data_IF_773433174658
#
_entry.id   IF_773433174658
#
_cell.length_a   1.000
_cell.length_b   1.000
_cell.length_c   1.000
_cell.angle_alpha   90.00
_cell.angle_beta   90.00
_cell.angle_gamma   90.00
#
_symmetry.space_group_name_H-M   'P 1'
#
loop_
_entity.id
_entity.type
_entity.pdbx_description
1 polymer ?
#
# COMPACT_ATOMS: atom_id res chain seq x y z
N UNK A 1 27.53 -95.80 33.32
CA UNK A 1 27.25 -95.72 32.12
C UNK A 1 26.12 -95.14 31.50
N UNK A 2 25.11 -95.20 32.30
CA UNK A 2 23.54 -94.40 32.34
C UNK A 2 24.20 -92.81 32.75
N UNK A 3 24.53 -92.27 33.47
CA UNK A 3 25.39 -90.70 33.90
C UNK A 3 25.67 -90.00 32.98
N UNK A 4 26.40 -90.44 32.07
CA UNK A 4 27.64 -89.83 30.83
C UNK A 4 26.65 -89.41 29.86
N UNK A 5 25.33 -90.57 29.62
CA UNK A 5 25.00 -90.41 28.24
C UNK A 5 23.47 -89.02 28.88
N UNK A 6 23.24 -88.96 29.44
CA UNK A 6 22.36 -87.96 30.14
C UNK A 6 23.11 -86.53 30.01
N UNK A 7 24.32 -86.42 30.52
CA UNK A 7 25.42 -85.18 30.22
C UNK A 7 25.42 -84.93 29.19
N UNK A 8 25.96 -86.18 28.21
CA UNK A 8 26.22 -85.49 26.49
C UNK A 8 24.54 -84.78 25.84
N UNK A 9 23.39 -85.55 26.23
CA UNK A 9 22.61 -84.94 26.13
C UNK A 9 22.06 -83.54 26.00
N UNK A 10 22.31 -83.23 27.11
CA UNK A 10 22.02 -81.77 27.68
C UNK A 10 23.25 -80.33 27.49
N UNK A 11 24.59 -81.50 26.87
CA UNK A 11 25.63 -80.60 26.24
C UNK A 11 24.80 -80.33 24.92
N UNK A 12 24.35 -81.13 24.07
CA UNK A 12 23.88 -81.08 22.74
C UNK A 12 23.07 -80.07 22.29
N UNK A 13 21.49 -79.77 23.53
CA UNK A 13 20.45 -79.03 23.89
C UNK A 13 21.28 -77.34 23.61
N UNK A 14 22.07 -78.10 24.76
CA UNK A 14 22.61 -76.12 25.42
C UNK A 14 22.94 -76.21 23.57
N UNK A 15 23.79 -76.15 23.32
CA UNK A 15 24.49 -75.76 21.71
C UNK A 15 23.69 -75.56 20.61
N UNK A 16 22.93 -76.66 20.20
CA UNK A 16 21.27 -75.96 19.30
C UNK A 16 20.44 -74.66 19.99
N UNK A 17 20.07 -74.39 21.27
CA UNK A 17 19.60 -73.75 21.20
C UNK A 17 21.05 -72.03 21.62
N UNK A 18 21.90 -72.65 21.69
CA UNK A 18 22.63 -70.83 21.45
C UNK A 18 22.84 -70.60 19.99
N UNK A 19 22.69 -71.67 19.23
CA UNK A 19 22.86 -71.28 17.84
C UNK A 19 21.87 -70.62 17.02
N UNK A 20 20.21 -71.32 17.69
CA UNK A 20 19.13 -70.77 17.82
C UNK A 20 19.25 -68.98 18.28
N UNK A 21 19.74 -68.51 19.35
CA UNK A 21 19.20 -67.73 20.03
C UNK A 21 20.48 -66.73 18.88
N UNK A 22 21.52 -67.21 18.59
CA UNK A 22 22.43 -66.32 17.59
C UNK A 22 21.85 -66.11 16.27
N UNK A 23 20.74 -66.96 15.82
CA UNK A 23 20.47 -67.12 14.02
C UNK A 23 19.40 -65.66 14.54
N UNK A 24 18.69 -66.02 15.55
CA UNK A 24 17.87 -64.99 15.77
C UNK A 24 18.05 -63.62 16.00
N UNK A 25 19.46 -63.43 16.78
CA UNK A 25 19.93 -62.48 16.80
C UNK A 25 20.42 -61.76 15.53
N UNK A 26 21.11 -62.29 14.73
CA UNK A 26 21.31 -61.96 13.33
C UNK A 26 20.07 -61.71 12.50
N UNK A 27 19.19 -62.04 12.78
CA UNK A 27 18.00 -62.00 11.82
C UNK A 27 17.01 -60.07 12.31
N UNK A 28 17.08 -60.14 13.65
CA UNK A 28 16.97 -59.21 14.21
C UNK A 28 17.62 -57.49 14.10
N UNK A 29 18.85 -58.27 13.82
CA UNK A 29 19.65 -57.10 13.58
C UNK A 29 19.53 -56.65 11.92
N UNK A 30 19.27 -57.84 11.02
CA UNK A 30 19.59 -57.71 9.57
C UNK A 30 17.86 -57.17 9.09
N UNK A 31 16.95 -57.23 10.27
CA UNK A 31 15.57 -56.59 9.53
C UNK A 31 15.46 -54.92 10.50
N UNK A 32 16.74 -54.68 11.45
CA UNK A 32 16.12 -53.39 12.13
C UNK A 32 17.44 -52.55 10.71
N UNK A 33 18.22 -52.89 9.95
CA UNK A 33 19.07 -52.33 9.34
C UNK A 33 18.20 -52.42 8.07
N UNK A 34 17.37 -53.06 7.13
CA UNK A 34 16.53 -52.87 6.23
C UNK A 34 15.73 -52.10 6.83
N UNK A 35 15.29 -51.38 8.22
CA UNK A 35 14.03 -50.75 8.16
C UNK A 35 14.88 -49.44 8.24
N UNK A 36 15.71 -49.40 8.69
CA UNK A 36 17.11 -48.39 8.57
C UNK A 36 16.76 -47.43 7.49
N UNK A 37 17.19 -48.20 6.73
CA UNK A 37 17.43 -47.86 4.78
C UNK A 37 15.95 -47.59 4.55
N UNK A 38 14.82 -48.61 4.58
CA UNK A 38 13.48 -48.20 4.14
C UNK A 38 12.90 -46.68 4.92
N UNK A 39 13.27 -46.49 6.15
CA UNK A 39 13.45 -45.36 6.58
C UNK A 39 13.73 -43.86 5.75
N UNK A 40 15.06 -44.28 5.77
CA UNK A 40 15.66 -42.89 4.97
C UNK A 40 15.18 -42.58 3.97
N UNK A 41 15.15 -43.89 2.96
CA UNK A 41 14.76 -43.95 1.20
C UNK A 41 13.49 -42.75 1.58
N UNK A 42 11.86 -43.20 2.71
CA UNK A 42 11.32 -42.43 2.50
C UNK A 42 11.22 -40.89 2.74
N UNK A 43 12.12 -40.72 3.89
CA UNK A 43 12.44 -39.28 3.89
C UNK A 43 12.88 -38.98 2.66
N UNK A 44 14.01 -39.40 2.21
CA UNK A 44 14.34 -39.11 0.85
C UNK A 44 13.48 -38.56 -0.47
N UNK A 45 12.39 -39.40 -0.53
CA UNK A 45 11.16 -39.45 -1.36
C UNK A 45 10.57 -38.09 -1.34
N UNK A 46 10.16 -37.94 0.23
CA UNK A 46 9.38 -37.10 1.11
C UNK A 46 10.14 -35.91 0.58
N UNK A 47 11.43 -35.13 1.09
CA UNK A 47 12.21 -34.50 0.92
C UNK A 47 12.55 -33.88 -0.86
N UNK A 48 12.11 -34.90 -1.74
CA UNK A 48 12.46 -34.55 -3.30
C UNK A 48 10.84 -34.19 -3.55
N UNK A 49 9.57 -34.88 -3.14
CA UNK A 49 8.30 -34.38 -3.25
C UNK A 49 8.24 -33.00 -2.65
N UNK A 50 8.73 -32.31 -1.85
CA UNK A 50 8.69 -31.01 -1.29
C UNK A 50 9.42 -30.38 -2.05
N UNK A 51 10.94 -30.50 -2.40
CA UNK A 51 11.60 -29.92 -3.90
C UNK A 51 10.98 -29.49 -4.74
N UNK A 52 10.08 -30.34 -5.35
CA UNK A 52 9.39 -29.88 -6.57
C UNK A 52 8.02 -29.64 -6.43
N UNK A 53 7.79 -29.51 -5.08
CA UNK A 53 6.49 -28.21 -4.63
C UNK A 53 7.04 -27.05 -4.79
N UNK A 54 8.24 -26.88 -4.54
CA UNK A 54 8.91 -25.52 -3.89
C UNK A 54 9.34 -24.92 -5.44
N UNK A 55 9.93 -26.22 -6.26
CA UNK A 55 10.09 -25.47 -7.60
C UNK A 55 8.57 -25.15 -8.77
N UNK A 56 7.69 -25.67 -8.10
CA UNK A 56 6.50 -25.35 -8.99
C UNK A 56 5.63 -24.04 -8.26
N UNK A 57 5.81 -23.43 -6.83
CA UNK A 57 5.67 -22.42 -6.24
C UNK A 57 6.48 -21.35 -6.73
N UNK A 58 8.06 -21.50 -6.63
CA UNK A 58 8.89 -20.69 -7.35
C UNK A 58 8.51 -19.87 -8.93
N UNK A 59 8.48 -21.03 -9.66
CA UNK A 59 8.09 -20.78 -11.08
C UNK A 59 6.80 -19.48 -11.24
N UNK A 60 5.86 -20.41 -10.30
CA UNK A 60 4.39 -19.29 -10.45
C UNK A 60 4.79 -17.72 -9.96
N UNK A 61 5.38 -17.64 -8.23
CA UNK A 61 5.97 -16.69 -8.33
C UNK A 61 6.33 -15.37 -9.14
N UNK A 62 7.64 -16.74 -10.04
CA UNK A 62 8.91 -15.83 -11.03
C UNK A 62 7.63 -15.13 -12.33
N UNK A 63 6.94 -16.21 -12.52
CA UNK A 63 5.42 -15.72 -13.79
C UNK A 63 5.08 -14.84 -13.06
N UNK A 64 4.53 -14.31 -11.95
CA UNK A 64 3.46 -13.20 -11.28
C UNK A 64 4.35 -12.28 -11.59
N UNK A 65 5.63 -12.04 -10.71
CA UNK A 65 6.44 -11.14 -10.84
C UNK A 65 6.62 -10.22 -12.61
N UNK A 66 6.73 -11.41 -13.68
CA UNK A 66 6.67 -10.56 -15.15
C UNK A 66 5.96 -9.90 -15.14
N UNK A 67 4.76 -10.82 -15.24
CA UNK A 67 3.42 -10.26 -15.53
C UNK A 67 3.11 -9.16 -15.01
N UNK A 68 3.25 -8.83 -13.14
CA UNK A 68 3.67 -7.28 -12.70
C UNK A 68 4.15 -6.04 -13.44
N UNK A 69 5.47 -6.67 -13.97
CA UNK A 69 6.44 -5.93 -14.97
C UNK A 69 6.06 -4.91 -15.89
N UNK A 70 4.90 -6.12 -16.58
CA UNK A 70 4.47 -6.06 -17.85
C UNK A 70 3.66 -4.83 -17.65
N UNK A 71 2.50 -5.54 -16.91
CA UNK A 71 1.59 -4.21 -16.51
C UNK A 71 1.97 -2.52 -16.11
N UNK A 72 2.79 -2.96 -15.45
CA UNK A 72 3.62 -1.19 -14.72
C UNK A 72 4.35 -0.80 -15.93
N UNK A 73 4.22 -1.53 -17.24
CA UNK A 73 5.18 -0.95 -18.01
C UNK A 73 4.18 -0.38 -19.46
N UNK A 74 3.25 -1.29 -19.39
CA UNK A 74 2.02 -1.21 -19.73
C UNK A 74 1.08 0.45 -19.70
N UNK A 75 0.93 0.66 -18.22
CA UNK A 75 0.07 1.39 -17.15
C UNK A 75 0.81 2.73 -17.83
N UNK A 76 2.26 2.36 -17.65
CA UNK A 76 3.35 3.52 -18.07
C UNK A 76 3.41 4.16 -19.75
N UNK A 77 3.06 3.61 -20.81
CA UNK A 77 2.72 3.57 -21.65
C UNK A 77 1.61 3.97 -22.23
N UNK A 78 0.37 3.59 -21.75
CA UNK A 78 -1.21 4.20 -22.23
C UNK A 78 -1.24 5.31 -21.89
N UNK A 79 -0.56 5.59 -20.67
CA UNK A 79 -0.78 7.18 -20.62
C UNK A 79 1.08 7.99 -21.33
N UNK A 80 0.48 7.98 -22.48
CA UNK A 80 1.52 8.53 -23.10
C UNK A 80 2.05 9.83 -22.46
N UNK A 81 2.99 10.47 -22.69
CA UNK A 81 4.15 11.41 -22.09
C UNK A 81 3.20 13.25 -22.54
N UNK A 82 2.49 12.33 -24.03
CA UNK A 82 1.82 13.60 -24.22
C UNK A 82 0.45 13.78 -23.50
N UNK A 83 -0.41 12.85 -23.76
CA UNK A 83 -1.57 12.17 -22.64
C UNK A 83 -1.40 13.11 -21.37
N UNK A 84 -0.32 12.41 -20.76
CA UNK A 84 -0.25 13.11 -19.20
C UNK A 84 -0.08 14.58 -19.05
N UNK A 85 0.72 15.25 -20.41
CA UNK A 85 0.82 16.20 -20.55
C UNK A 85 -0.58 16.92 -20.68
N UNK A 86 -1.32 16.68 -21.69
CA UNK A 86 -2.18 17.24 -22.12
C UNK A 86 -3.58 17.42 -21.13
N UNK A 87 -3.91 16.34 -19.86
CA UNK A 87 -4.17 16.11 -19.03
C UNK A 87 -3.71 17.16 -17.57
N UNK A 88 -2.39 17.51 -17.54
CA UNK A 88 -2.03 18.52 -16.85
C UNK A 88 -2.27 19.74 -17.21
N UNK A 89 -2.30 20.43 -18.59
CA UNK A 89 -2.70 21.34 -19.01
C UNK A 89 -4.16 21.47 -18.77
N UNK A 90 -4.76 20.70 -19.35
CA UNK A 90 -6.55 20.98 -18.40
C UNK A 90 -6.50 21.44 -17.20
N UNK A 91 -5.99 20.49 -16.56
CA UNK A 91 -5.97 20.84 -14.93
C UNK A 91 -5.72 22.12 -14.69
N UNK A 92 -4.29 23.04 -15.36
CA UNK A 92 -3.86 23.79 -15.04
C UNK A 92 -5.24 24.95 -15.74
N UNK A 93 -5.88 25.09 -17.00
CA UNK A 93 -6.17 25.89 -17.33
C UNK A 93 -7.51 26.04 -16.40
N UNK A 94 -8.38 25.03 -15.83
CA UNK A 94 -9.67 25.09 -14.80
C UNK A 94 -9.36 25.87 -13.59
N UNK A 95 -7.61 25.21 -13.32
CA UNK A 95 -7.40 25.82 -12.20
C UNK A 95 -7.35 27.35 -12.08
N UNK A 96 -6.42 28.13 -13.13
CA UNK A 96 -6.32 29.47 -13.34
C UNK A 96 -8.07 29.92 -13.49
N UNK A 97 -9.04 29.67 -14.34
CA UNK A 97 -10.09 29.85 -14.43
C UNK A 97 -10.72 29.86 -12.83
N UNK A 98 -10.62 29.41 -12.28
CA UNK A 98 -10.87 29.09 -10.70
C UNK A 98 -10.68 30.59 -9.92
N UNK A 99 -9.31 30.55 -9.69
CA UNK A 99 -8.57 31.72 -9.20
C UNK A 99 -8.90 32.66 -9.92
N UNK A 100 -8.92 32.81 -11.30
CA UNK A 100 -9.60 34.24 -11.61
C UNK A 100 -10.81 34.56 -11.25
N UNK A 101 -12.43 33.54 -11.32
CA UNK A 101 -13.45 34.01 -10.26
C UNK A 101 -13.25 34.28 -9.19
N UNK A 102 -12.62 33.50 -8.37
CA UNK A 102 -12.61 33.73 -6.95
C UNK A 102 -12.26 35.72 -6.99
N UNK A 103 -11.08 35.40 -7.21
CA UNK A 103 -10.26 37.29 -7.68
C UNK A 103 -11.20 38.26 -7.93
N UNK A 104 -12.02 37.94 -9.08
CA UNK A 104 -13.04 38.70 -9.54
C UNK A 104 -14.40 38.83 -8.70
N UNK A 105 -14.60 38.10 -8.04
CA UNK A 105 -15.63 37.97 -6.52
C UNK A 105 -15.15 38.63 -5.31
N UNK A 106 -14.28 38.58 -5.36
CA UNK A 106 -13.29 39.24 -4.08
C UNK A 106 -13.24 40.95 -4.43
N UNK A 107 -12.84 41.22 -5.92
CA UNK A 107 -12.59 42.67 -5.93
C UNK A 107 -14.24 43.30 -6.50
N UNK A 108 -15.16 42.80 -6.48
CA UNK A 108 -16.80 43.20 -6.35
C UNK A 108 -17.49 42.83 -4.97
N UNK A 109 -16.90 42.33 -3.94
CA UNK A 109 -17.68 41.96 -2.49
C UNK A 109 -16.30 43.33 -2.10
N UNK A 110 -15.39 44.10 -2.86
CA UNK A 110 -14.71 45.09 -1.63
C UNK A 110 -16.02 46.06 -0.94
N UNK A 111 -15.79 46.52 -0.06
CA UNK A 111 -16.57 47.57 0.37
C UNK A 111 -16.10 49.24 -0.67
N UNK A 112 -17.16 49.90 -0.66
CA UNK A 112 -16.83 50.78 -1.47
C UNK A 112 -16.18 52.08 -0.75
N UNK A 113 -14.63 52.49 -1.42
CA UNK A 113 -13.31 53.73 -1.26
C UNK A 113 -14.38 54.41 -0.39
N UNK A 114 -13.21 55.05 0.83
CA UNK A 114 -13.83 56.84 1.51
C UNK A 114 -14.02 57.40 0.25
N UNK A 115 -13.15 57.44 -0.76
CA UNK A 115 -13.65 58.26 -1.65
C UNK A 115 -15.04 58.39 -2.49
N UNK A 116 -15.01 56.89 -2.74
CA UNK A 116 -16.75 56.54 -3.06
C UNK A 116 -17.83 56.89 -2.38
N UNK A 117 -17.83 56.75 -1.29
CA UNK A 117 -18.67 56.62 0.19
C UNK A 117 -18.95 58.35 -0.07
N UNK A 118 -17.58 59.20 0.10
CA UNK A 118 -17.31 60.39 -0.33
C UNK A 118 -18.23 61.39 -1.53
N UNK A 119 -18.28 60.48 -2.71
CA UNK A 119 -18.65 61.15 -3.70
C UNK A 119 -20.45 60.92 -3.72
N UNK A 120 -20.52 60.05 -3.03
CA UNK A 120 -22.47 59.25 -2.63
C UNK A 120 -22.81 60.32 -1.69
N UNK A 121 -22.24 60.96 -1.18
CA UNK A 121 -22.84 61.18 0.09
C UNK A 121 -22.90 62.74 -0.10
N UNK A 122 -21.67 63.29 -1.15
CA UNK A 122 -21.81 64.34 -1.80
C UNK A 122 -22.70 64.71 -2.76
N UNK A 123 -23.14 63.75 -3.38
CA UNK A 123 -24.13 63.69 -4.58
C UNK A 123 -25.54 63.56 -3.54
N UNK A 124 -25.59 63.20 -2.91
CA UNK A 124 -26.99 63.14 -1.94
C UNK A 124 -27.04 64.31 -1.46
N UNK A 125 -26.06 65.17 -0.66
CA UNK A 125 -26.22 66.47 0.14
C UNK A 125 -26.65 67.68 -0.43
N UNK A 126 -26.23 67.32 -2.12
CA UNK A 126 -26.75 68.39 -3.16
C UNK A 126 -27.52 68.37 -3.78
N UNK A 127 -28.55 67.25 -3.88
CA UNK A 127 -29.74 66.98 -4.66
C UNK A 127 -30.76 67.14 -3.32
N UNK A 128 -30.90 66.47 -2.44
CA UNK A 128 -31.54 66.51 -1.16
C UNK A 128 -31.36 67.42 -0.01
N UNK A 129 -30.43 68.12 0.08
CA UNK A 129 -30.26 69.17 0.94
C UNK A 129 -29.61 70.72 0.36
N UNK A 130 -29.50 71.18 -1.17
CA UNK A 130 -29.37 71.65 -1.98
C UNK A 130 -28.36 72.62 -1.79
N UNK A 131 -27.36 71.94 -0.82
CA UNK A 131 -26.10 72.15 -0.60
C UNK A 131 -25.08 72.49 -2.00
N UNK A 132 -24.33 73.73 -1.64
CA UNK A 132 -23.64 74.45 -2.81
C UNK A 132 -22.34 73.70 -2.76
N UNK A 133 -21.32 72.96 -4.06
CA UNK A 133 -20.36 72.60 -4.04
C UNK A 133 -19.34 73.06 -3.42
N UNK A 134 -19.15 74.62 -2.94
CA UNK A 134 -18.09 75.31 -2.90
C UNK A 134 -18.17 75.28 -1.13
N UNK A 135 -19.33 74.71 -0.09
CA UNK A 135 -19.63 74.80 0.96
C UNK A 135 -18.88 72.96 1.54
N UNK A 136 -18.73 72.41 0.61
CA UNK A 136 -17.99 70.88 1.15
C UNK A 136 -16.68 70.28 0.52
N UNK A 137 -16.59 71.93 -0.90
CA UNK A 137 -15.13 71.45 -1.04
C UNK A 137 -13.85 71.78 0.02
N UNK A 138 -12.79 71.36 0.32
CA UNK A 138 -11.32 70.80 1.23
C UNK A 138 -12.16 70.48 2.19
N UNK A 139 -13.61 69.89 2.26
CA UNK A 139 -13.91 68.99 4.36
C UNK A 139 -13.95 67.94 3.90
N UNK A 140 -12.90 67.57 5.09
CA UNK A 140 -12.59 66.12 5.66
C UNK A 140 -14.13 65.19 5.24
N UNK A 141 -13.57 64.14 5.09
CA UNK A 141 -15.06 62.89 5.33
C UNK A 141 -15.58 63.38 6.42
N UNK A 142 -15.21 62.70 7.51
CA UNK A 142 -15.88 62.90 8.96
C UNK A 142 -16.78 64.21 9.02
N UNK A 143 -16.32 65.67 8.24
CA UNK A 143 -17.34 66.24 8.47
C UNK A 143 -18.40 66.25 7.33
N UNK A 144 -18.42 65.77 6.47
CA UNK A 144 -18.91 65.05 5.39
C UNK A 144 -20.25 64.23 6.32
N UNK A 145 -19.39 63.45 6.29
CA UNK A 145 -20.26 62.61 7.33
C UNK A 145 -21.40 62.86 8.05
N UNK A 146 -20.49 63.71 9.26
CA UNK A 146 -21.16 64.15 10.53
C UNK A 146 -22.80 65.59 9.37
N UNK A 147 -22.35 65.55 8.31
CA UNK A 147 -22.99 66.28 7.71
C UNK A 147 -24.52 65.27 7.57
N UNK A 148 -24.28 64.79 6.51
CA UNK A 148 -25.11 63.45 5.99
C UNK A 148 -26.03 62.49 6.80
N UNK A 149 -25.42 62.51 7.72
CA UNK A 149 -26.12 61.56 9.39
C UNK A 149 -27.09 62.68 9.82
N UNK A 150 -26.84 64.11 9.70
CA UNK A 150 -28.08 64.75 10.29
C UNK A 150 -28.65 65.27 9.35
N UNK A 151 -29.06 64.86 8.12
CA UNK A 151 -29.59 65.46 7.02
C UNK A 151 -30.78 64.51 6.75
#
# INVERSE_FOLDING_TARGET
MIEELVKLKKKDQIRLDKKTTLKLQAEFDEEEQRLARDRSQKELEANNALIKRWDDVQAKIDADYQLAERLLVEEQKELTDAEKATLFMLLLEKRRKFFAAKTAKEKRNKPPTQTQQRKIMYTYLKNVKGKKLNDMKNKSFYSIQKKFDRA
#
